data_IF_873730823435
#
_entry.id   IF_873730823435
#
_cell.length_a   1.000
_cell.length_b   1.000
_cell.length_c   1.000
_cell.angle_alpha   90.00
_cell.angle_beta   90.00
_cell.angle_gamma   90.00
#
_symmetry.space_group_name_H-M   'P 1'
#
loop_
_entity.id
_entity.type
_entity.pdbx_description
1 polymer ?
#
# COMPACT_ATOMS: atom_id res chain seq x y z
N UNK A 1 -33.07 -5.72 43.51
CA UNK A 1 -32.37 -4.26 43.72
C UNK A 1 -31.08 -4.72 43.62
N UNK A 2 -30.40 -5.01 42.26
CA UNK A 2 -29.92 -3.29 41.62
C UNK A 2 -27.72 -3.41 41.96
N UNK A 3 -27.51 -4.82 41.02
CA UNK A 3 -26.45 -3.92 40.36
C UNK A 3 -24.84 -3.33 41.26
N UNK A 4 -24.06 -3.59 40.69
CA UNK A 4 -22.48 -3.14 40.92
C UNK A 4 -21.37 -3.92 40.77
N UNK A 5 -20.85 -4.07 39.11
CA UNK A 5 -19.33 -3.89 38.71
C UNK A 5 -18.97 -5.74 38.55
N UNK A 6 -18.40 -5.61 37.35
CA UNK A 6 -17.35 -6.43 37.38
C UNK A 6 -16.72 -6.48 35.89
N UNK A 7 -15.80 -5.05 35.48
CA UNK A 7 -15.61 -4.11 34.28
C UNK A 7 -14.19 -5.86 33.66
N UNK A 8 -14.28 -7.11 33.81
CA UNK A 8 -12.59 -6.95 34.62
C UNK A 8 -11.73 -8.03 33.46
N UNK A 9 -12.63 -8.70 32.02
CA UNK A 9 -12.12 -10.04 31.09
C UNK A 9 -11.68 -8.87 29.97
N UNK A 10 -10.61 -7.29 29.59
CA UNK A 10 -10.38 -6.97 28.71
C UNK A 10 -8.94 -7.23 28.30
N UNK A 11 -8.55 -8.77 27.67
CA UNK A 11 -7.34 -9.47 28.04
C UNK A 11 -6.63 -8.51 26.65
N UNK A 12 -5.34 -7.52 27.54
CA UNK A 12 -5.04 -6.44 26.55
C UNK A 12 -3.81 -7.41 25.97
N UNK A 13 -3.90 -7.33 24.63
CA UNK A 13 -2.96 -8.11 24.25
C UNK A 13 -1.27 -7.80 24.29
N UNK A 14 -0.34 -9.11 24.59
CA UNK A 14 1.12 -8.72 24.69
C UNK A 14 1.95 -7.60 23.99
N UNK A 15 2.36 -6.71 24.07
CA UNK A 15 3.11 -6.40 23.41
C UNK A 15 3.92 -6.65 21.58
N UNK A 16 4.10 -7.79 21.70
CA UNK A 16 4.97 -8.36 20.59
C UNK A 16 3.53 -8.82 19.52
N UNK A 17 2.16 -8.78 19.91
CA UNK A 17 0.95 -9.41 19.00
C UNK A 17 0.29 -8.37 18.21
N UNK A 18 0.62 -6.59 18.94
CA UNK A 18 0.22 -5.56 17.76
C UNK A 18 1.04 -4.95 17.07
N UNK A 19 2.23 -5.95 16.97
CA UNK A 19 3.31 -5.95 15.86
C UNK A 19 2.53 -6.21 14.38
N UNK A 20 2.24 -7.35 14.40
CA UNK A 20 1.60 -8.04 12.93
C UNK A 20 0.69 -7.77 12.49
N UNK A 21 -0.10 -6.92 13.18
CA UNK A 21 -1.60 -6.36 12.47
C UNK A 21 -2.62 -7.32 12.41
N UNK A 22 -3.24 -8.04 13.51
CA UNK A 22 -3.37 -9.50 13.08
C UNK A 22 -4.81 -9.53 12.34
N UNK A 23 -5.62 -10.08 11.70
CA UNK A 23 -6.93 -9.77 10.63
C UNK A 23 -7.96 -9.80 11.84
N UNK A 24 -8.01 -10.76 13.17
CA UNK A 24 -8.72 -11.43 14.08
C UNK A 24 -8.19 -12.12 14.94
N UNK A 25 -8.90 -11.77 16.73
CA UNK A 25 -8.67 -12.61 17.31
C UNK A 25 -9.86 -13.62 18.06
N UNK A 26 -9.35 -15.12 18.22
CA UNK A 26 -9.86 -16.20 18.30
C UNK A 26 -10.12 -15.88 20.18
N UNK A 27 -11.64 -15.60 20.94
CA UNK A 27 -11.07 -16.10 22.34
C UNK A 27 -12.01 -17.66 22.69
N UNK A 28 -10.76 -18.08 23.52
CA UNK A 28 -11.35 -19.17 24.30
C UNK A 28 -12.65 -19.25 24.91
N UNK A 29 -13.11 -20.47 25.39
CA UNK A 29 -13.45 -21.39 24.32
C UNK A 29 -13.81 -21.38 23.29
N UNK A 30 -13.46 -21.49 21.63
CA UNK A 30 -13.52 -21.38 20.74
C UNK A 30 -14.50 -22.68 20.41
N UNK A 31 -15.27 -22.12 19.34
CA UNK A 31 -16.18 -23.05 18.11
C UNK A 31 -14.69 -23.31 17.11
N UNK A 32 -15.24 -24.30 16.94
CA UNK A 32 -13.92 -25.17 15.68
C UNK A 32 -14.33 -24.20 14.34
N UNK A 33 -15.60 -24.00 14.17
CA UNK A 33 -16.23 -23.11 13.28
C UNK A 33 -15.99 -22.27 12.58
N UNK A 34 -15.83 -21.26 14.00
CA UNK A 34 -15.13 -19.66 14.33
C UNK A 34 -13.40 -19.49 13.85
N UNK A 35 -13.38 -20.77 14.61
CA UNK A 35 -11.46 -20.73 14.21
C UNK A 35 -11.56 -21.02 12.60
N UNK A 36 -11.95 -21.63 11.77
CA UNK A 36 -12.12 -22.20 10.54
C UNK A 36 -12.46 -20.75 9.89
N UNK A 37 -13.49 -20.15 10.00
CA UNK A 37 -13.81 -18.75 9.31
C UNK A 37 -12.62 -18.07 9.25
N UNK A 38 -12.27 -17.49 10.14
CA UNK A 38 -11.45 -16.22 11.25
C UNK A 38 -9.82 -16.53 10.51
N UNK A 39 -9.20 -17.82 10.17
CA UNK A 39 -8.56 -18.65 9.60
C UNK A 39 -8.10 -18.24 8.22
N UNK A 40 -9.75 -18.58 7.30
CA UNK A 40 -10.19 -19.02 5.85
C UNK A 40 -10.43 -17.15 5.35
N UNK A 41 -10.43 -16.07 6.81
CA UNK A 41 -10.41 -14.66 5.94
C UNK A 41 -9.47 -14.50 5.73
N UNK A 42 -8.42 -14.59 7.54
CA UNK A 42 -7.26 -14.07 6.86
C UNK A 42 -6.29 -14.61 5.68
N UNK A 43 -6.53 -16.21 5.44
CA UNK A 43 -6.09 -16.27 4.63
C UNK A 43 -6.37 -15.89 2.64
N UNK A 44 -7.58 -15.81 2.68
CA UNK A 44 -8.09 -14.73 1.69
C UNK A 44 -7.99 -13.30 1.62
N UNK A 45 -7.38 -12.53 2.56
CA UNK A 45 -7.11 -11.45 2.65
C UNK A 45 -5.31 -11.48 2.54
N UNK A 46 -4.74 -12.01 3.38
CA UNK A 46 -3.43 -11.86 2.86
C UNK A 46 -2.67 -12.10 1.06
N UNK A 47 -3.57 -13.33 0.79
CA UNK A 47 -3.53 -13.56 -0.51
C UNK A 47 -3.84 -12.49 -1.85
N UNK A 48 -5.32 -11.67 -1.40
CA UNK A 48 -5.58 -10.84 -1.83
C UNK A 48 -4.54 -9.34 -2.01
N UNK A 49 -4.02 -8.91 -0.63
CA UNK A 49 -3.06 -7.73 -0.35
C UNK A 49 -1.70 -8.33 -1.19
N UNK A 50 -1.29 -9.62 -1.62
CA UNK A 50 -0.02 -10.14 -2.10
C UNK A 50 -0.37 -9.72 -3.53
N UNK A 51 -1.34 -10.43 -3.84
CA UNK A 51 -1.83 -9.93 -5.89
C UNK A 51 -1.96 -8.78 -5.83
N UNK A 52 -2.50 -7.93 -5.02
CA UNK A 52 -2.48 -6.63 -5.43
C UNK A 52 -0.96 -6.06 -5.27
N UNK A 53 0.28 -6.59 -4.33
CA UNK A 53 1.53 -5.92 -3.82
C UNK A 53 2.22 -6.39 -5.59
N UNK A 54 2.03 -7.49 -5.70
CA UNK A 54 3.04 -8.14 -6.97
C UNK A 54 2.66 -7.31 -7.95
N UNK A 55 1.32 -7.41 -8.40
CA UNK A 55 0.80 -6.67 -9.45
C UNK A 55 1.06 -4.99 -9.37
N UNK A 56 1.27 -4.23 -8.27
CA UNK A 56 1.81 -2.99 -8.12
C UNK A 56 3.49 -2.91 -8.72
N UNK A 57 4.38 -4.00 -7.95
CA UNK A 57 5.57 -4.07 -8.55
C UNK A 57 5.90 -4.55 -9.76
N UNK A 58 5.15 -5.36 -10.73
CA UNK A 58 5.34 -5.73 -11.48
C UNK A 58 4.71 -4.46 -12.72
N UNK A 59 3.94 -3.44 -12.30
CA UNK A 59 3.42 -2.12 -12.96
C UNK A 59 4.95 -1.34 -12.83
N UNK A 60 5.45 -1.08 -11.60
CA UNK A 60 6.18 -0.29 -11.47
C UNK A 60 7.76 -1.02 -11.92
N UNK A 61 7.79 -2.22 -12.15
CA UNK A 61 8.70 -2.52 -13.10
C UNK A 61 8.79 -2.13 -14.73
N UNK A 62 7.38 -3.07 -14.94
CA UNK A 62 7.13 -2.17 -16.85
C UNK A 62 7.49 -0.69 -16.97
N UNK A 63 7.06 -0.20 -15.99
CA UNK A 63 7.35 1.51 -16.40
C UNK A 63 9.12 1.77 -16.30
N UNK A 64 9.15 1.46 -15.22
CA UNK A 64 10.41 1.76 -14.99
C UNK A 64 11.75 1.23 -16.01
N UNK A 65 11.69 0.22 -16.37
CA UNK A 65 12.45 -0.97 -17.25
C UNK A 65 11.78 -0.44 -18.73
N UNK A 66 10.86 0.71 -18.98
CA UNK A 66 10.65 0.87 -20.47
C UNK A 66 11.61 1.86 -20.79
N UNK A 67 11.80 1.48 -22.50
CA UNK A 67 13.11 2.28 -22.92
C UNK A 67 12.22 3.41 -23.42
N UNK A 68 10.86 3.72 -23.69
CA UNK A 68 10.30 5.08 -23.66
C UNK A 68 9.97 5.80 -22.62
N UNK A 69 10.63 7.37 -22.56
CA UNK A 69 9.97 8.49 -21.75
C UNK A 69 8.75 8.30 -21.14
N UNK A 70 8.27 8.06 -20.50
CA UNK A 70 7.07 7.96 -19.71
C UNK A 70 6.89 9.16 -18.62
N UNK A 71 5.98 10.36 -18.80
CA UNK A 71 5.71 11.39 -18.64
C UNK A 71 4.19 11.86 -18.45
N UNK A 72 3.71 11.54 -16.72
CA UNK A 72 1.98 11.87 -16.60
C UNK A 72 2.39 13.47 -16.23
N UNK A 73 1.45 14.13 -16.69
CA UNK A 73 0.95 15.57 -16.66
C UNK A 73 -0.49 16.03 -16.15
N UNK A 74 -0.38 16.58 -15.15
CA UNK A 74 -2.03 16.84 -14.91
C UNK A 74 -2.55 18.00 -15.87
N UNK A 75 -3.92 18.41 -15.52
CA UNK A 75 -4.90 19.34 -16.69
C UNK A 75 -4.22 20.84 -16.46
N UNK A 76 -3.13 21.21 -15.89
CA UNK A 76 -2.46 22.81 -15.77
C UNK A 76 -1.14 22.16 -16.58
N UNK A 77 -0.63 21.24 -17.50
CA UNK A 77 0.35 20.54 -17.57
C UNK A 77 1.77 20.69 -16.82
N UNK A 78 1.60 20.09 -15.68
CA UNK A 78 2.52 20.16 -14.57
C UNK A 78 2.41 18.48 -14.21
N UNK A 79 3.95 18.41 -14.66
CA UNK A 79 4.33 17.25 -14.35
C UNK A 79 4.29 16.33 -13.42
N UNK A 80 3.37 15.49 -12.67
CA UNK A 80 3.03 14.50 -12.10
C UNK A 80 4.19 13.65 -11.96
N UNK A 81 4.66 12.35 -12.48
CA UNK A 81 5.03 11.69 -12.78
C UNK A 81 6.26 11.52 -13.83
N UNK A 82 7.52 10.98 -13.76
CA UNK A 82 8.20 10.75 -14.73
C UNK A 82 9.38 8.83 -14.50
N UNK A 83 9.28 8.57 -15.77
CA UNK A 83 9.87 7.03 -15.18
C UNK A 83 11.58 7.54 -15.64
N UNK A 84 12.26 6.41 -15.59
CA UNK A 84 14.08 6.92 -15.42
C UNK A 84 14.29 6.96 -16.75
N UNK A 85 13.51 6.61 -18.16
CA UNK A 85 14.05 6.38 -19.30
C UNK A 85 13.78 8.02 -19.38
N UNK A 86 12.44 8.75 -18.90
CA UNK A 86 12.19 10.25 -19.17
C UNK A 86 13.10 11.20 -18.65
N UNK A 87 14.21 10.59 -17.17
CA UNK A 87 15.25 11.22 -16.69
C UNK A 87 16.08 11.45 -17.46
N UNK A 88 16.52 10.35 -18.46
CA UNK A 88 17.56 9.99 -19.60
C UNK A 88 17.73 10.94 -20.33
N UNK A 89 16.34 11.15 -21.25
CA UNK A 89 15.72 11.59 -22.47
C UNK A 89 15.93 13.58 -22.12
N UNK A 90 15.45 13.99 -21.14
CA UNK A 90 15.21 14.68 -20.75
C UNK A 90 16.69 15.57 -20.10
N UNK A 91 17.29 14.56 -19.85
CA UNK A 91 18.97 14.78 -19.13
C UNK A 91 18.62 15.49 -17.67
N UNK A 92 17.46 15.30 -17.11
CA UNK A 92 17.03 16.09 -15.60
C UNK A 92 16.65 14.95 -14.92
N UNK A 93 16.87 15.26 -13.36
CA UNK A 93 16.22 14.03 -12.42
C UNK A 93 14.68 14.14 -12.19
N UNK A 94 14.21 13.32 -11.78
CA UNK A 94 12.73 13.50 -12.07
C UNK A 94 12.38 14.30 -10.49
N UNK A 95 13.16 14.64 -9.78
CA UNK A 95 12.84 15.68 -8.96
C UNK A 95 12.79 16.98 -9.35
N UNK A 96 13.81 17.11 -10.05
CA UNK A 96 13.59 18.19 -11.10
C UNK A 96 12.41 18.29 -12.13
N UNK A 97 11.91 17.10 -12.48
CA UNK A 97 10.73 17.33 -13.49
C UNK A 97 9.60 17.26 -12.98
N UNK A 98 9.17 16.23 -11.65
CA UNK A 98 7.62 16.63 -10.89
C UNK A 98 7.65 18.15 -10.33
N UNK A 99 6.70 18.51 -10.64
CA UNK A 99 6.38 19.93 -10.19
C UNK A 99 6.46 20.95 -11.41
N UNK A 100 7.03 20.45 -12.50
CA UNK A 100 7.31 21.43 -13.40
C UNK A 100 6.03 21.62 -14.72
N UNK A 101 5.80 23.17 -15.01
CA UNK A 101 5.07 22.42 -16.22
C UNK A 101 6.21 22.56 -17.64
N UNK A 102 5.48 21.31 -17.97
CA UNK A 102 5.35 20.29 -19.19
C UNK A 102 5.18 21.00 -20.28
N UNK A 103 6.30 21.36 -21.16
CA UNK A 103 6.91 22.29 -22.48
C UNK A 103 7.18 23.64 -22.07
N UNK A 104 7.27 23.81 -21.26
CA UNK A 104 8.41 25.28 -20.39
C UNK A 104 9.60 25.26 -21.54
N UNK A 105 9.98 26.12 -22.29
CA UNK A 105 10.79 26.11 -23.87
C UNK A 105 12.13 25.83 -23.30
N UNK A 106 12.44 25.11 -24.23
CA UNK A 106 13.79 25.27 -24.67
C UNK A 106 14.53 26.61 -24.49
N UNK A 107 15.93 26.83 -24.31
CA UNK A 107 16.38 27.95 -24.17
C UNK A 107 16.87 29.23 -22.88
N UNK A 108 17.40 28.76 -22.22
CA UNK A 108 18.38 30.16 -22.29
C UNK A 108 19.84 30.20 -22.11
#
# INVERSE_FOLDING_TARGET
MTLSYSPEIMFYPNSKAKITEPFGYIIKPFDERQMHSTIEMALYKNKTEKKLQESKVRLQNIINNNADGIIIVDCKGIVRFANPAAEIIFSRKKEELVGELFGSPLVS
#
